data_IF_863107516924
#
_entry.id   IF_863107516924
#
_cell.length_a   1.000
_cell.length_b   1.000
_cell.length_c   1.000
_cell.angle_alpha   90.00
_cell.angle_beta   90.00
_cell.angle_gamma   90.00
#
_symmetry.space_group_name_H-M   'P 1'
#
loop_
_entity.id
_entity.type
_entity.pdbx_description
1 polymer ?
#
# COMPACT_ATOMS: atom_id res chain seq x y z
N UNK A 1 14.42 -61.02 -79.07
CA UNK A 1 13.62 -60.96 -77.29
C UNK A 1 15.31 -60.86 -76.26
N UNK A 2 15.83 -62.39 -76.35
CA UNK A 2 16.89 -61.99 -75.07
C UNK A 2 18.15 -60.80 -75.14
N UNK A 3 18.66 -60.36 -76.40
CA UNK A 3 19.30 -59.18 -76.04
C UNK A 3 18.74 -57.64 -75.51
N UNK A 4 17.41 -57.42 -75.81
CA UNK A 4 16.75 -56.54 -75.61
C UNK A 4 16.79 -56.64 -74.01
N UNK A 5 16.38 -57.60 -73.37
CA UNK A 5 16.10 -57.33 -71.70
C UNK A 5 17.83 -57.85 -70.96
N UNK A 6 18.54 -57.84 -71.47
CA UNK A 6 19.88 -57.89 -71.11
C UNK A 6 20.22 -56.52 -71.25
N UNK A 7 19.81 -55.68 -71.96
CA UNK A 7 20.46 -54.37 -71.99
C UNK A 7 19.27 -53.31 -71.54
N UNK A 8 18.27 -53.82 -71.22
CA UNK A 8 17.23 -53.34 -70.25
C UNK A 8 17.74 -53.17 -68.67
N UNK A 9 18.10 -54.50 -68.67
CA UNK A 9 18.85 -55.25 -67.16
C UNK A 9 19.87 -54.20 -66.91
N UNK A 10 21.01 -54.15 -67.73
CA UNK A 10 22.16 -53.41 -67.71
C UNK A 10 21.70 -51.71 -67.85
N UNK A 11 20.62 -51.21 -68.32
CA UNK A 11 20.47 -49.65 -67.84
C UNK A 11 19.87 -49.83 -66.51
N UNK A 12 18.70 -50.88 -66.16
CA UNK A 12 18.11 -50.49 -64.58
C UNK A 12 19.54 -50.52 -63.91
N UNK A 13 20.36 -51.16 -64.05
CA UNK A 13 21.73 -51.59 -62.83
C UNK A 13 22.37 -50.47 -63.10
N UNK A 14 22.47 -49.36 -63.82
CA UNK A 14 23.08 -48.35 -63.90
C UNK A 14 22.17 -47.53 -63.25
N UNK A 15 21.43 -47.19 -63.61
CA UNK A 15 20.36 -46.38 -62.75
C UNK A 15 20.78 -46.43 -61.26
N UNK A 16 20.14 -48.03 -60.55
CA UNK A 16 20.49 -48.16 -59.71
C UNK A 16 21.81 -47.86 -59.23
N UNK A 17 22.74 -47.98 -59.69
CA UNK A 17 24.04 -47.29 -59.10
C UNK A 17 24.30 -45.85 -59.05
N UNK A 18 24.02 -45.35 -59.75
CA UNK A 18 23.41 -43.84 -59.86
C UNK A 18 22.64 -43.10 -58.93
N UNK A 19 21.20 -43.90 -58.61
CA UNK A 19 21.11 -43.74 -57.49
C UNK A 19 21.14 -44.27 -55.64
N UNK A 20 22.50 -45.14 -56.22
CA UNK A 20 22.99 -45.41 -54.72
C UNK A 20 23.86 -44.42 -54.49
N UNK A 21 24.99 -43.73 -55.48
CA UNK A 21 26.13 -43.17 -55.39
C UNK A 21 25.21 -41.80 -54.66
N UNK A 22 24.23 -41.26 -55.21
CA UNK A 22 23.44 -40.17 -54.91
C UNK A 22 22.86 -40.23 -53.55
N UNK A 23 22.45 -41.46 -53.54
CA UNK A 23 21.85 -41.37 -51.72
C UNK A 23 23.37 -41.70 -50.72
N UNK A 24 24.50 -41.77 -51.05
CA UNK A 24 25.28 -41.99 -50.32
C UNK A 24 26.36 -40.65 -50.32
N UNK A 25 25.99 -39.94 -51.47
CA UNK A 25 26.33 -38.53 -51.30
C UNK A 25 25.66 -37.75 -50.14
N UNK A 26 24.25 -37.58 -50.28
CA UNK A 26 23.49 -37.23 -49.07
C UNK A 26 23.28 -37.32 -47.93
N UNK A 27 23.48 -38.97 -47.64
CA UNK A 27 23.98 -39.48 -47.01
C UNK A 27 25.14 -39.16 -45.95
N UNK A 28 26.25 -38.73 -46.35
CA UNK A 28 27.58 -38.08 -45.96
C UNK A 28 27.53 -36.67 -45.72
N UNK A 29 26.84 -35.92 -46.53
CA UNK A 29 26.34 -34.67 -46.25
C UNK A 29 25.00 -34.30 -45.40
N UNK A 30 24.21 -35.15 -45.06
CA UNK A 30 23.73 -35.35 -43.97
C UNK A 30 24.19 -35.57 -42.47
N UNK A 31 24.88 -36.56 -42.85
CA UNK A 31 26.42 -36.72 -41.03
C UNK A 31 27.29 -35.55 -41.08
N UNK A 32 27.93 -34.89 -42.23
CA UNK A 32 28.71 -33.68 -41.95
C UNK A 32 27.54 -32.18 -41.19
N UNK A 33 26.39 -32.63 -41.46
CA UNK A 33 25.28 -31.69 -41.11
C UNK A 33 25.44 -31.74 -39.65
N UNK A 34 24.92 -33.08 -39.24
CA UNK A 34 24.82 -33.21 -38.01
C UNK A 34 25.80 -33.25 -37.10
N UNK A 35 27.07 -33.33 -37.58
CA UNK A 35 28.53 -33.11 -37.16
C UNK A 35 28.36 -31.64 -36.20
N UNK A 36 28.18 -30.98 -37.35
CA UNK A 36 28.36 -29.15 -37.37
C UNK A 36 27.39 -28.78 -36.22
N UNK A 37 25.92 -29.39 -36.53
CA UNK A 37 25.17 -29.10 -35.62
C UNK A 37 25.36 -29.42 -34.39
N UNK A 38 25.68 -30.71 -33.69
CA UNK A 38 26.22 -31.12 -32.60
C UNK A 38 27.44 -29.87 -32.21
N UNK A 39 28.42 -29.55 -32.47
CA UNK A 39 29.21 -28.90 -32.23
C UNK A 39 28.91 -27.30 -31.96
N UNK A 40 27.97 -26.50 -32.82
CA UNK A 40 27.14 -25.40 -32.67
C UNK A 40 26.84 -25.72 -31.59
N UNK A 41 26.22 -26.34 -31.10
CA UNK A 41 24.76 -26.75 -29.71
C UNK A 41 26.07 -26.86 -28.29
N UNK A 42 26.78 -27.83 -28.33
CA UNK A 42 27.85 -27.79 -27.19
C UNK A 42 28.39 -26.56 -27.05
N UNK A 43 28.64 -25.76 -28.31
CA UNK A 43 29.30 -24.28 -27.57
C UNK A 43 28.38 -23.33 -27.14
N UNK A 44 27.29 -23.56 -27.95
CA UNK A 44 25.95 -22.46 -26.99
C UNK A 44 25.71 -23.08 -25.57
N UNK A 45 25.58 -24.13 -25.74
CA UNK A 45 25.50 -24.84 -24.17
C UNK A 45 26.83 -24.50 -23.06
N UNK A 46 27.42 -24.50 -23.77
CA UNK A 46 29.14 -24.14 -22.80
C UNK A 46 28.93 -22.31 -22.45
N UNK A 47 28.59 -21.47 -23.35
CA UNK A 47 28.54 -20.05 -23.51
C UNK A 47 26.96 -19.88 -22.35
N UNK A 48 25.59 -20.40 -22.25
CA UNK A 48 25.00 -20.45 -21.80
C UNK A 48 25.38 -20.95 -19.49
N UNK A 49 25.54 -21.98 -19.75
CA UNK A 49 26.47 -22.50 -18.55
C UNK A 49 27.47 -21.33 -17.67
N UNK A 50 28.30 -20.82 -18.82
CA UNK A 50 28.97 -19.77 -18.17
C UNK A 50 28.18 -18.40 -17.66
N UNK A 51 27.89 -17.77 -18.28
CA UNK A 51 26.68 -16.53 -17.98
C UNK A 51 25.41 -17.38 -16.86
N UNK A 52 25.00 -18.43 -17.29
CA UNK A 52 24.49 -19.09 -15.96
C UNK A 52 25.54 -18.96 -14.45
N UNK A 53 26.68 -19.16 -15.01
CA UNK A 53 27.52 -19.04 -13.60
C UNK A 53 28.01 -17.42 -13.24
N UNK A 54 28.28 -16.83 -14.14
CA UNK A 54 28.55 -15.27 -13.90
C UNK A 54 27.02 -14.43 -13.10
N UNK A 55 25.54 -14.90 -13.41
CA UNK A 55 24.35 -14.52 -12.89
C UNK A 55 24.01 -15.23 -11.46
N UNK A 56 24.63 -16.37 -11.65
CA UNK A 56 24.90 -16.83 -9.96
C UNK A 56 25.69 -16.14 -8.81
N UNK A 57 27.11 -15.64 -9.62
CA UNK A 57 28.21 -14.77 -8.56
C UNK A 57 27.08 -14.18 -8.47
N UNK A 58 27.13 -13.09 -9.32
CA UNK A 58 26.48 -11.94 -8.90
C UNK A 58 25.17 -11.96 -8.10
N UNK A 59 24.36 -12.77 -8.35
CA UNK A 59 23.21 -12.79 -6.97
C UNK A 59 24.17 -13.27 -5.94
N UNK A 60 25.16 -13.71 -5.49
CA UNK A 60 25.91 -14.12 -4.66
C UNK A 60 26.20 -12.86 -4.04
N UNK A 61 27.20 -12.23 -4.51
CA UNK A 61 27.30 -10.92 -3.68
C UNK A 61 26.19 -10.08 -3.58
N UNK A 62 24.89 -9.64 -4.17
CA UNK A 62 23.96 -8.56 -4.11
C UNK A 62 23.40 -9.55 -2.57
N UNK A 63 23.31 -10.71 -2.71
CA UNK A 63 22.92 -11.18 -0.99
C UNK A 63 24.14 -11.06 -0.03
N UNK A 64 25.28 -10.91 -0.38
CA UNK A 64 26.21 -10.92 0.95
C UNK A 64 25.90 -9.45 0.91
N UNK A 65 26.13 -8.42 0.29
CA UNK A 65 26.18 -6.59 0.44
C UNK A 65 24.53 -6.58 1.01
N UNK A 66 23.64 -7.39 0.89
CA UNK A 66 22.31 -7.12 1.37
C UNK A 66 22.32 -7.54 2.65
N UNK A 67 22.70 -8.51 3.04
CA UNK A 67 23.33 -9.10 4.73
C UNK A 67 24.13 -7.59 5.25
N UNK A 68 25.05 -7.53 4.92
CA UNK A 68 25.42 -6.62 5.80
C UNK A 68 25.12 -5.06 6.09
N UNK A 69 23.88 -4.76 4.81
CA UNK A 69 23.31 -3.53 5.24
C UNK A 69 22.45 -4.04 6.45
N UNK A 70 21.77 -4.88 6.44
CA UNK A 70 20.68 -5.68 7.65
C UNK A 70 21.83 -5.75 9.12
N UNK A 71 22.44 -6.15 8.77
CA UNK A 71 23.79 -6.16 10.11
C UNK A 71 23.70 -4.57 10.84
N UNK A 72 24.31 -3.79 9.81
CA UNK A 72 23.96 -2.39 9.95
C UNK A 72 23.28 -1.96 10.82
N UNK A 73 21.81 -2.31 9.94
CA UNK A 73 20.60 -1.23 10.84
C UNK A 73 19.91 -2.52 11.95
N UNK A 74 20.63 -3.51 12.25
CA UNK A 74 20.36 -4.30 13.39
C UNK A 74 21.03 -3.64 14.59
N UNK A 75 22.62 -3.20 14.42
CA UNK A 75 23.09 -2.65 15.47
C UNK A 75 23.05 -1.09 15.44
N UNK A 76 22.41 -0.38 14.39
CA UNK A 76 21.64 0.86 14.36
C UNK A 76 20.62 1.04 15.64
N UNK A 77 19.92 0.53 15.60
CA UNK A 77 18.28 -0.19 16.01
C UNK A 77 18.55 -0.42 17.55
N UNK A 78 19.88 -0.99 17.68
CA UNK A 78 20.14 -1.81 19.04
C UNK A 78 20.64 -0.02 19.69
N UNK A 79 21.48 0.46 19.13
CA UNK A 79 22.10 1.88 19.56
C UNK A 79 20.41 2.62 19.87
N UNK A 80 20.22 2.89 19.31
CA UNK A 80 18.77 3.31 19.33
C UNK A 80 17.95 3.34 20.97
N UNK A 81 18.06 1.59 20.76
CA UNK A 81 16.92 1.01 21.87
C UNK A 81 17.95 1.55 23.50
N UNK A 82 19.34 1.20 23.32
CA UNK A 82 19.97 1.73 24.32
C UNK A 82 19.99 3.25 24.79
N UNK A 83 19.90 4.37 23.74
CA UNK A 83 19.85 5.53 24.36
C UNK A 83 18.29 5.70 24.67
N UNK A 84 17.35 5.00 24.53
CA UNK A 84 15.51 5.14 24.70
C UNK A 84 15.73 4.23 26.59
N UNK A 85 16.98 3.19 26.34
CA UNK A 85 16.81 2.70 27.81
C UNK A 85 17.66 4.04 28.56
N UNK A 86 18.51 4.84 28.22
CA UNK A 86 19.24 5.47 29.05
C UNK A 86 18.25 6.81 29.34
N UNK A 87 17.55 7.37 28.60
CA UNK A 87 16.62 8.57 28.54
C UNK A 87 15.40 8.32 29.37
N UNK A 88 15.22 7.16 29.86
CA UNK A 88 14.19 6.39 31.17
C UNK A 88 14.18 6.93 31.71
N UNK A 89 16.23 6.55 32.38
CA UNK A 89 16.80 6.32 33.53
C UNK A 89 17.16 7.87 34.92
N UNK A 90 17.22 8.80 34.46
CA UNK A 90 17.50 9.59 35.32
C UNK A 90 17.74 11.17 35.08
N UNK A 91 16.61 11.60 34.26
CA UNK A 91 16.31 12.82 34.50
C UNK A 91 15.22 13.65 34.72
N UNK A 92 14.24 12.90 34.94
CA UNK A 92 12.67 13.23 34.90
C UNK A 92 11.76 13.20 36.16
N UNK A 93 12.54 13.07 38.05
CA UNK A 93 11.59 12.70 39.14
C UNK A 93 12.08 13.97 40.24
N UNK A 94 13.11 14.90 40.11
CA UNK A 94 13.58 15.17 40.98
C UNK A 94 12.93 17.00 40.84
N UNK A 95 12.53 17.50 39.80
CA UNK A 95 12.09 19.04 39.27
C UNK A 95 10.64 19.09 39.45
N UNK A 96 9.76 17.78 39.53
CA UNK A 96 8.14 17.95 40.00
C UNK A 96 7.92 17.94 41.45
N UNK A 97 8.64 17.60 42.36
CA UNK A 97 8.10 17.62 44.00
C UNK A 97 7.79 18.61 44.57
N UNK A 98 8.00 19.78 44.02
CA UNK A 98 8.19 21.18 45.19
C UNK A 98 6.97 21.68 45.19
N UNK A 99 6.39 22.00 43.83
CA UNK A 99 4.86 22.87 43.26
C UNK A 99 3.71 22.24 43.10
N UNK A 100 3.79 20.65 43.85
CA UNK A 100 2.87 20.02 43.57
C UNK A 100 2.00 20.26 45.13
N UNK A 101 2.18 20.68 45.86
CA UNK A 101 1.26 20.73 47.17
C UNK A 101 0.01 21.37 47.45
N UNK A 102 -0.64 20.37 45.82
CA UNK A 102 -2.48 20.90 45.93
C UNK A 102 -2.97 20.50 47.18
N UNK A 103 -3.47 21.33 47.90
CA UNK A 103 -4.09 20.74 49.24
C UNK A 103 -5.36 20.05 49.10
N UNK A 104 -5.53 18.99 49.20
CA UNK A 104 -6.47 17.92 48.81
C UNK A 104 -7.80 17.75 49.45
N UNK A 105 -7.68 18.64 50.74
CA UNK A 105 -8.89 19.42 50.73
C UNK A 105 -9.95 20.61 50.59
N UNK A 106 -9.65 21.42 49.75
CA UNK A 106 -9.52 22.74 48.73
C UNK A 106 -10.33 21.69 47.53
N UNK A 107 -9.83 20.96 46.99
CA UNK A 107 -10.02 20.25 45.63
C UNK A 107 -11.24 19.64 45.84
N UNK A 108 -11.55 18.60 47.13
CA UNK A 108 -12.69 17.94 48.01
C UNK A 108 -13.79 19.25 48.01
N UNK A 109 -13.43 20.48 48.43
CA UNK A 109 -14.58 21.34 48.86
C UNK A 109 -14.67 22.09 47.90
N UNK A 110 -14.32 21.94 46.81
CA UNK A 110 -14.75 22.40 45.69
C UNK A 110 -15.90 21.72 45.02
N UNK A 111 -15.53 20.23 44.88
CA UNK A 111 -15.87 19.18 44.24
C UNK A 111 -17.54 18.92 45.01
N UNK A 112 -17.38 19.38 46.34
CA UNK A 112 -18.97 18.90 47.22
C UNK A 112 -19.91 20.23 46.62
N UNK A 113 -19.18 21.85 46.65
CA UNK A 113 -19.67 23.27 46.29
C UNK A 113 -20.85 22.73 44.70
N UNK A 114 -19.90 22.54 43.70
CA UNK A 114 -20.34 21.59 42.64
C UNK A 114 -21.23 21.07 42.49
N UNK A 115 -21.16 19.35 43.65
CA UNK A 115 -22.94 18.47 43.06
C UNK A 115 -23.78 19.69 44.32
N UNK A 116 -23.50 20.36 44.93
CA UNK A 116 -24.78 20.92 45.96
C UNK A 116 -25.00 22.11 44.64
N UNK A 117 -24.40 22.76 43.86
CA UNK A 117 -24.95 23.58 42.76
C UNK A 117 -25.78 22.71 41.87
N UNK A 118 -25.06 21.48 41.52
CA UNK A 118 -25.90 21.13 40.67
C UNK A 118 -27.26 20.29 40.82
N UNK A 119 -27.60 20.03 42.46
CA UNK A 119 -28.91 19.26 42.63
C UNK A 119 -29.80 20.39 42.89
N UNK A 120 -29.24 21.81 43.42
CA UNK A 120 -29.87 22.95 42.87
C UNK A 120 -30.68 23.38 41.55
N UNK A 121 -30.33 23.26 40.41
CA UNK A 121 -30.27 23.10 39.35
C UNK A 121 -31.42 22.03 38.78
N UNK A 122 -31.28 21.24 39.63
CA UNK A 122 -32.26 19.71 39.43
C UNK A 122 -33.76 20.39 39.61
N UNK A 123 -33.89 21.28 40.29
CA UNK A 123 -35.22 21.61 41.27
C UNK A 123 -35.86 22.77 40.83
N UNK A 124 -34.78 23.43 40.07
CA UNK A 124 -35.82 24.50 39.33
C UNK A 124 -36.10 24.36 38.10
N UNK A 125 -37.67 24.66 38.23
CA UNK A 125 -38.02 23.24 36.61
C UNK A 125 -38.42 24.44 35.86
N UNK A 126 -37.56 24.21 34.26
CA UNK A 126 -38.04 24.73 33.09
C UNK A 126 -37.52 23.19 32.01
N UNK A 127 -38.84 22.63 31.93
CA UNK A 127 -38.76 21.78 30.82
C UNK A 127 -40.30 21.57 30.43
N UNK A 128 -40.99 22.71 29.93
CA UNK A 128 -41.74 22.36 28.69
C UNK A 128 -41.86 22.92 27.37
N UNK A 129 -42.34 21.78 26.81
CA UNK A 129 -42.46 22.01 25.35
C UNK A 129 -41.10 21.67 24.14
N UNK A 130 -40.95 20.65 23.28
CA UNK A 130 -41.25 20.17 22.07
C UNK A 130 -40.11 21.05 21.33
N UNK A 131 -39.20 19.87 20.83
CA UNK A 131 -38.35 20.06 19.52
C UNK A 131 -36.87 19.51 19.56
N UNK A 132 -36.65 18.58 18.69
CA UNK A 132 -35.87 17.87 17.88
C UNK A 132 -34.05 17.97 18.59
N UNK A 133 -33.53 16.93 19.22
CA UNK A 133 -32.10 16.48 18.89
C UNK A 133 -31.10 17.17 19.34
N UNK A 134 -30.19 17.02 20.22
CA UNK A 134 -28.81 17.18 20.36
C UNK A 134 -28.42 16.22 21.02
N UNK A 135 -27.61 15.63 21.01
CA UNK A 135 -26.66 14.08 21.81
C UNK A 135 -26.11 15.42 22.88
N UNK A 136 -25.36 14.81 24.08
CA UNK A 136 -23.85 14.20 24.28
C UNK A 136 -23.73 13.20 24.71
N UNK A 137 -22.89 12.45 23.95
CA UNK A 137 -21.86 11.71 24.79
C UNK A 137 -21.29 11.89 25.91
N UNK A 138 -21.47 11.71 27.13
CA UNK A 138 -20.77 11.25 27.84
C UNK A 138 -21.05 10.45 28.64
N UNK A 139 -19.84 9.55 27.93
CA UNK A 139 -18.75 8.58 28.50
C UNK A 139 -18.31 7.88 29.58
N UNK A 140 -19.60 7.37 30.58
CA UNK A 140 -19.11 7.12 32.16
C UNK A 140 -20.41 5.85 32.65
N UNK A 141 -20.82 5.12 31.51
CA UNK A 141 -21.57 3.99 31.81
C UNK A 141 -21.39 2.66 31.20
N UNK A 142 -20.05 2.44 30.38
CA UNK A 142 -19.48 0.92 30.23
C UNK A 142 -18.98 0.59 31.29
N UNK A 143 -19.84 -0.45 32.18
CA UNK A 143 -19.45 -1.21 33.08
C UNK A 143 -20.42 -2.90 33.17
N UNK A 144 -21.79 -2.96 32.42
CA UNK A 144 -22.64 -4.02 32.69
C UNK A 144 -23.88 -3.72 31.77
N UNK A 145 -23.02 -3.46 30.45
CA UNK A 145 -24.11 -3.72 29.19
C UNK A 145 -24.26 -5.38 29.37
N UNK A 146 -25.04 -6.11 29.17
CA UNK A 146 -26.35 -7.33 29.21
C UNK A 146 -25.75 -7.79 27.34
N UNK A 147 -25.65 -8.83 27.33
CA UNK A 147 -25.41 -9.69 25.64
C UNK A 147 -26.86 -8.81 24.88
N UNK A 148 -28.14 -9.54 25.47
CA UNK A 148 -29.18 -8.98 25.19
C UNK A 148 -29.38 -7.53 24.56
N UNK A 149 -29.01 -7.03 25.25
CA UNK A 149 -28.77 -5.38 25.31
C UNK A 149 -28.26 -4.48 24.17
N UNK A 150 -27.04 -5.41 24.20
CA UNK A 150 -25.75 -4.96 23.17
C UNK A 150 -26.75 -5.15 21.54
N UNK A 151 -27.69 -6.62 21.87
CA UNK A 151 -27.99 -7.05 20.24
C UNK A 151 -29.15 -6.15 20.27
N UNK A 152 -29.99 -5.95 20.89
CA UNK A 152 -31.00 -4.75 20.64
C UNK A 152 -31.08 -3.97 20.25
N UNK A 153 -30.04 -3.03 21.08
CA UNK A 153 -29.19 -1.89 21.07
C UNK A 153 -28.56 -2.07 19.34
N UNK A 154 -27.69 -2.29 18.70
CA UNK A 154 -27.00 -2.98 17.76
C UNK A 154 -28.29 -3.07 16.52
N UNK A 155 -29.34 -3.98 16.87
CA UNK A 155 -30.13 -3.76 15.76
C UNK A 155 -31.18 -2.43 15.40
N UNK A 156 -30.95 -1.93 16.83
CA UNK A 156 -31.71 -0.60 16.72
C UNK A 156 -31.16 0.14 15.79
N UNK A 157 -29.40 0.57 15.98
CA UNK A 157 -28.66 1.17 15.59
C UNK A 157 -28.61 0.81 13.81
N UNK A 158 -28.84 -0.10 13.50
CA UNK A 158 -28.74 -0.74 11.85
C UNK A 158 -29.68 0.04 10.97
N UNK A 159 -29.19 1.05 10.21
CA UNK A 159 -29.91 1.76 9.21
C UNK A 159 -29.75 1.54 7.50
N UNK A 160 -31.15 1.72 7.27
CA UNK A 160 -30.62 1.72 5.42
C UNK A 160 -30.19 0.11 5.17
N UNK A 161 -28.77 0.30 4.00
CA UNK A 161 -28.29 -0.66 3.86
C UNK A 161 -27.49 -1.31 4.90
N UNK A 162 -27.49 -1.12 5.70
CA UNK A 162 -27.02 -2.06 6.68
C UNK A 162 -27.50 -2.67 7.49
N UNK A 163 -28.90 -2.50 7.61
CA UNK A 163 -30.52 -2.79 8.02
C UNK A 163 -30.80 -4.31 7.16
N UNK A 164 -30.16 -4.53 5.89
CA UNK A 164 -29.93 -5.97 5.08
C UNK A 164 -29.24 -7.30 5.44
N UNK A 165 -28.11 -6.95 6.31
CA UNK A 165 -27.53 -7.44 7.51
C UNK A 165 -28.58 -8.98 8.13
N UNK A 166 -29.36 -8.10 8.72
CA UNK A 166 -30.01 -8.63 9.78
C UNK A 166 -30.89 -9.78 8.52
N UNK A 167 -31.49 -9.75 7.18
CA UNK A 167 -31.69 -11.11 6.10
C UNK A 167 -31.00 -11.95 6.31
N UNK A 168 -29.60 -11.63 6.01
CA UNK A 168 -28.08 -12.65 5.73
C UNK A 168 -28.01 -13.38 6.85
N UNK A 169 -28.45 -13.18 7.79
CA UNK A 169 -28.61 -13.90 9.24
C UNK A 169 -30.07 -14.75 9.46
N UNK A 170 -29.70 -16.34 9.16
CA UNK A 170 -30.64 -17.00 9.01
C UNK A 170 -31.59 -17.51 10.62
N UNK A 171 -30.78 -17.06 11.60
CA UNK A 171 -31.74 -17.32 12.58
C UNK A 171 -32.46 -16.09 13.27
N UNK A 172 -33.71 -16.57 13.79
CA UNK A 172 -35.16 -15.25 14.39
C UNK A 172 -34.54 -14.82 15.30
N UNK A 173 -33.31 -15.06 16.09
CA UNK A 173 -32.89 -14.57 17.20
C UNK A 173 -31.79 -14.01 17.03
N UNK A 174 -30.96 -13.23 16.24
CA UNK A 174 -29.27 -12.87 15.87
C UNK A 174 -28.75 -12.33 17.18
N UNK A 175 -27.45 -13.13 17.41
CA UNK A 175 -26.62 -12.47 18.71
C UNK A 175 -25.64 -11.40 18.64
N UNK A 176 -25.32 -10.50 19.39
CA UNK A 176 -24.13 -10.09 19.32
C UNK A 176 -22.84 -10.40 18.19
N UNK A 177 -22.71 -11.49 18.54
CA UNK A 177 -21.76 -11.71 17.93
C UNK A 177 -21.72 -12.29 16.49
N UNK A 178 -22.99 -12.72 16.21
CA UNK A 178 -23.53 -13.11 14.65
C UNK A 178 -23.41 -11.91 14.05
N UNK A 179 -24.24 -10.88 14.75
CA UNK A 179 -24.34 -9.46 13.94
C UNK A 179 -22.76 -8.57 13.58
N UNK A 180 -22.07 -9.03 14.60
CA UNK A 180 -20.62 -8.27 14.62
C UNK A 180 -20.25 -8.97 13.41
N UNK A 181 -20.23 -10.09 13.43
CA UNK A 181 -19.43 -10.91 12.23
C UNK A 181 -20.00 -11.15 10.95
N UNK A 182 -21.49 -10.64 11.01
CA UNK A 182 -22.10 -10.63 9.06
C UNK A 182 -21.91 -9.11 8.86
N UNK A 183 -21.70 -7.84 10.29
CA UNK A 183 -21.65 -6.33 9.72
C UNK A 183 -19.62 -6.74 8.92
N UNK A 184 -18.83 -7.55 9.89
CA UNK A 184 -17.68 -7.39 9.17
C UNK A 184 -17.14 -8.35 8.15
N UNK A 185 -17.90 -8.98 7.72
CA UNK A 185 -18.05 -9.87 6.39
C UNK A 185 -18.40 -8.88 5.24
N UNK A 186 -19.79 -8.47 5.46
CA UNK A 186 -20.12 -7.46 4.19
C UNK A 186 -19.01 -6.21 4.55
N UNK A 187 -18.84 -5.71 5.95
CA UNK A 187 -18.58 -3.76 5.61
C UNK A 187 -16.77 -3.80 6.50
N UNK A 188 -16.43 -4.95 6.92
CA UNK A 188 -15.30 -5.31 7.71
C UNK A 188 -14.00 -4.80 6.93
N UNK A 189 -13.24 -4.83 7.83
CA UNK A 189 -11.51 -3.64 7.11
C UNK A 189 -11.10 -4.67 6.10
N UNK A 190 -10.93 -5.86 5.81
CA UNK A 190 -10.26 -6.85 4.73
C UNK A 190 -10.84 -6.37 3.45
N UNK A 191 -11.98 -6.55 3.64
CA UNK A 191 -12.89 -5.81 1.93
C UNK A 191 -12.58 -4.74 1.60
N UNK A 192 -12.70 -3.69 2.57
CA UNK A 192 -12.46 -2.28 2.26
C UNK A 192 -11.04 -2.11 1.93
N UNK A 193 -10.24 -2.69 2.50
CA UNK A 193 -8.73 -2.73 2.54
C UNK A 193 -8.17 -2.93 0.78
N UNK A 194 -8.83 -3.96 0.40
CA UNK A 194 -8.87 -4.18 -1.27
C UNK A 194 -9.47 -3.62 -1.65
N UNK A 195 -10.53 -3.06 -1.87
CA UNK A 195 -11.47 -1.77 -2.51
C UNK A 195 -10.19 -0.99 -2.37
N UNK A 196 -9.85 -0.40 -1.12
CA UNK A 196 -8.81 1.19 -1.11
C UNK A 196 -7.57 1.00 -2.29
N UNK A 197 -6.94 -0.71 -1.91
CA UNK A 197 -5.79 -1.14 -3.02
C UNK A 197 -5.97 -0.51 -4.41
N UNK A 198 -7.43 -1.19 -4.61
CA UNK A 198 -7.83 -0.84 -6.30
C UNK A 198 -8.17 0.53 -6.76
N UNK A 199 -8.78 1.01 -5.61
CA UNK A 199 -9.14 2.60 -5.74
C UNK A 199 -7.29 3.28 -6.19
N UNK A 200 -6.62 2.99 -5.31
CA UNK A 200 -5.50 3.56 -4.79
C UNK A 200 -4.60 3.31 -6.23
N UNK A 201 -4.23 2.41 -6.88
CA UNK A 201 -4.22 1.95 -8.33
C UNK A 201 -4.54 2.65 -8.98
N UNK A 202 -5.65 3.05 -9.39
CA UNK A 202 -6.28 3.55 -10.27
C UNK A 202 -6.94 5.18 -10.28
N UNK A 203 -6.06 5.34 -9.60
CA UNK A 203 -6.40 7.10 -8.67
C UNK A 203 -5.40 8.25 -9.79
N UNK A 204 -5.84 8.80 -10.84
CA UNK A 204 -5.48 9.68 -11.31
C UNK A 204 -5.83 11.42 -11.02
N UNK A 205 -4.88 12.14 -11.01
CA UNK A 205 -4.96 13.41 -10.62
C UNK A 205 -6.51 14.31 -11.87
N UNK A 206 -7.29 14.66 -10.61
CA UNK A 206 -8.39 15.46 -11.92
C UNK A 206 -8.05 16.61 -12.56
N UNK A 207 -9.14 17.14 -13.15
CA UNK A 207 -9.13 18.36 -14.42
C UNK A 207 -9.10 20.03 -12.82
N UNK A 208 -10.04 19.31 -12.06
CA UNK A 208 -10.53 20.29 -11.62
C UNK A 208 -10.15 20.09 -10.31
N UNK A 209 -8.72 19.39 -9.44
CA UNK A 209 -8.39 18.84 -8.71
C UNK A 209 -7.27 19.72 -8.12
N UNK A 210 -7.32 20.54 -7.06
CA UNK A 210 -6.05 20.95 -6.65
C UNK A 210 -5.15 19.96 -6.02
N UNK A 211 -3.12 19.96 -6.43
CA UNK A 211 -2.47 19.47 -5.84
C UNK A 211 -2.43 18.86 -4.22
N UNK A 212 -2.86 19.98 -3.77
CA UNK A 212 -3.27 19.36 -2.10
C UNK A 212 -4.43 18.74 -1.76
N UNK A 213 -5.73 18.58 -2.52
CA UNK A 213 -6.28 17.44 -2.42
C UNK A 213 -6.75 16.28 -2.80
N UNK A 214 -5.40 16.53 -3.90
CA UNK A 214 -5.18 15.51 -4.78
C UNK A 214 -4.09 14.36 -3.30
N UNK A 215 -3.13 15.27 -3.19
CA UNK A 215 -2.04 14.62 -2.01
C UNK A 215 -2.51 14.06 -0.60
N UNK A 216 -3.58 14.95 -0.61
CA UNK A 216 -4.82 14.74 0.96
C UNK A 216 -5.34 13.24 1.03
N UNK A 217 -6.49 13.31 -0.36
CA UNK A 217 -6.68 11.84 -0.90
C UNK A 217 -6.11 10.73 -0.88
N UNK A 218 -4.95 10.66 -1.59
CA UNK A 218 -3.84 9.49 -1.63
C UNK A 218 -3.51 9.30 -0.26
N UNK A 219 -3.18 10.15 0.45
CA UNK A 219 -2.86 10.18 2.00
C UNK A 219 -3.39 9.20 2.98
N UNK A 220 -5.06 9.83 2.36
CA UNK A 220 -6.20 8.94 2.85
C UNK A 220 -6.57 7.86 2.53
N UNK A 221 -6.32 7.40 1.13
CA UNK A 221 -6.36 6.07 0.98
C UNK A 221 -5.32 5.34 1.47
N UNK A 222 -3.98 5.38 1.25
CA UNK A 222 -2.88 4.88 1.38
C UNK A 222 -3.02 4.39 3.33
N UNK A 223 -3.83 5.09 4.21
CA UNK A 223 -4.06 4.94 5.42
C UNK A 223 -5.14 3.84 5.59
N UNK A 224 -6.33 3.97 4.45
CA UNK A 224 -7.51 2.92 4.48
C UNK A 224 -7.01 1.62 3.86
N UNK A 225 -6.14 1.76 2.59
CA UNK A 225 -5.60 0.12 2.01
C UNK A 225 -4.51 -0.35 3.10
N UNK A 226 -4.19 0.29 3.52
CA UNK A 226 -2.88 -0.41 4.66
C UNK A 226 -2.71 0.08 6.04
N UNK A 227 -3.65 -0.26 7.21
CA UNK A 227 -3.86 0.18 8.71
C UNK A 227 -2.99 -0.35 9.28
N UNK A 228 -2.24 -1.91 9.14
CA UNK A 228 -0.79 -2.35 9.62
C UNK A 228 -0.07 -2.12 9.18
N UNK A 229 0.33 -1.23 8.53
CA UNK A 229 1.65 -1.23 7.59
C UNK A 229 2.50 0.00 8.82
N UNK A 230 3.63 0.17 8.77
CA UNK A 230 4.28 0.95 9.39
C UNK A 230 4.41 2.56 8.85
N UNK A 231 4.19 3.54 9.89
CA UNK A 231 4.38 4.57 9.07
C UNK A 231 5.27 4.87 7.90
N UNK A 232 6.01 4.70 7.70
CA UNK A 232 7.71 5.04 6.98
C UNK A 232 7.05 4.09 5.69
N UNK A 233 6.47 3.07 6.11
CA UNK A 233 5.88 1.98 4.35
C UNK A 233 5.04 2.77 3.98
N UNK A 234 4.06 3.24 4.80
CA UNK A 234 2.74 4.30 3.99
C UNK A 234 3.51 5.57 3.46
N UNK A 235 4.43 6.40 3.90
CA UNK A 235 4.51 7.29 3.25
C UNK A 235 5.40 6.81 2.08
N UNK A 236 6.79 6.18 2.25
CA UNK A 236 6.61 5.55 0.69
C UNK A 236 5.64 5.30 -0.45
N UNK A 237 4.67 4.18 0.16
CA UNK A 237 3.72 4.21 -0.55
C UNK A 237 2.70 5.31 -0.80
N UNK A 238 2.73 6.68 -0.39
CA UNK A 238 2.24 7.57 -0.61
C UNK A 238 2.63 8.22 -1.65
N UNK A 239 4.36 8.61 -1.68
CA UNK A 239 5.14 8.91 -2.57
C UNK A 239 5.21 8.56 -3.90
N UNK A 240 4.84 6.81 -3.62
CA UNK A 240 5.39 6.36 -5.35
C UNK A 240 3.83 6.18 -5.90
N UNK A 241 2.69 6.45 -4.78
CA UNK A 241 1.22 6.20 -5.68
C UNK A 241 0.95 7.90 -6.22
N UNK A 242 1.71 8.75 -5.60
CA UNK A 242 1.78 10.26 -6.20
C UNK A 242 2.24 10.80 -7.59
N UNK A 243 3.56 9.56 -7.53
CA UNK A 243 4.64 9.62 -8.72
C UNK A 243 3.61 9.42 -9.98
N UNK A 244 3.88 8.14 -9.54
CA UNK A 244 3.09 6.93 -10.99
C UNK A 244 1.77 7.70 -11.43
N UNK A 245 1.09 8.26 -10.76
CA UNK A 245 -0.46 8.87 -11.33
C UNK A 245 -0.12 10.36 -11.59
N UNK A 246 0.38 11.07 -11.56
CA UNK A 246 0.56 12.18 -11.98
C UNK A 246 0.41 12.86 -13.22
N UNK A 247 -0.73 13.71 -13.55
CA UNK A 247 -0.99 14.88 -14.95
C UNK A 247 -0.10 14.58 -15.67
N UNK A 248 0.37 15.41 -15.03
CA UNK A 248 1.73 15.81 -16.21
C UNK A 248 3.11 15.19 -16.10
N UNK A 249 3.28 14.39 -17.35
CA UNK A 249 4.24 13.32 -17.59
C UNK A 249 6.07 14.14 -17.51
N UNK A 250 5.65 15.46 -17.63
CA UNK A 250 7.28 16.02 -17.72
C UNK A 250 7.51 16.46 -16.45
N UNK A 251 6.54 17.08 -15.43
CA UNK A 251 6.27 17.33 -13.72
C UNK A 251 6.91 15.90 -13.11
N UNK A 252 5.79 14.83 -13.69
CA UNK A 252 5.99 13.36 -12.41
C UNK A 252 7.43 12.89 -13.19
N UNK A 253 7.95 13.09 -14.13
CA UNK A 253 9.71 12.80 -14.65
C UNK A 253 10.26 13.46 -13.48
N UNK A 254 10.27 14.60 -13.79
CA UNK A 254 11.30 15.81 -12.69
C UNK A 254 11.21 15.37 -11.45
N UNK A 255 9.89 15.07 -10.98
CA UNK A 255 9.70 14.91 -9.59
C UNK A 255 9.69 13.34 -8.95
N UNK A 256 10.24 12.61 -10.22
CA UNK A 256 10.72 11.31 -10.26
C UNK A 256 12.02 11.51 -9.82
N UNK A 257 12.80 12.22 -11.02
CA UNK A 257 14.28 12.65 -10.86
C UNK A 257 14.73 13.17 -9.22
N UNK A 258 14.04 13.72 -8.91
CA UNK A 258 13.91 14.65 -7.82
C UNK A 258 13.91 13.76 -6.31
N UNK A 259 13.06 12.84 -6.58
CA UNK A 259 13.16 11.83 -5.45
C UNK A 259 14.25 10.92 -5.31
N UNK A 260 15.05 11.77 -4.18
CA UNK A 260 15.69 10.73 -2.68
C UNK A 260 14.79 10.64 -2.03
N UNK A 261 14.28 9.39 -1.27
CA UNK A 261 13.29 9.12 -1.05
C UNK A 261 12.80 9.73 0.54
N UNK A 262 13.50 10.76 1.14
CA UNK A 262 13.29 11.16 2.44
C UNK A 262 12.17 12.46 2.68
N UNK A 263 12.17 13.60 1.79
CA UNK A 263 11.62 14.60 2.09
C UNK A 263 10.54 15.48 1.04
N UNK A 264 10.40 14.69 -0.09
CA UNK A 264 9.66 14.75 -1.14
C UNK A 264 8.83 15.49 -1.10
N UNK A 265 7.85 14.88 -0.40
CA UNK A 265 6.49 14.94 -0.37
C UNK A 265 5.77 16.44 0.13
N UNK A 266 6.91 16.93 1.27
CA UNK A 266 6.63 18.06 1.67
C UNK A 266 7.00 19.26 1.02
N UNK A 267 8.18 19.12 0.58
CA UNK A 267 8.94 20.02 -0.47
C UNK A 267 8.17 19.70 -1.51
N UNK A 268 8.26 19.09 -2.35
CA UNK A 268 7.15 19.26 -3.35
C UNK A 268 6.12 19.85 -3.74
N UNK A 269 5.02 19.71 -2.74
CA UNK A 269 3.94 19.95 -2.37
C UNK A 269 4.12 21.57 -2.11
N UNK A 270 4.89 22.08 -1.17
CA UNK A 270 5.63 23.41 -0.73
C UNK A 270 6.09 24.48 -1.86
N UNK A 271 6.95 23.47 -2.80
CA UNK A 271 7.72 24.08 -4.24
C UNK A 271 6.49 24.08 -5.15
N UNK A 272 5.52 23.37 -5.49
CA UNK A 272 4.72 23.80 -6.33
C UNK A 272 3.61 24.67 -6.23
N UNK A 273 3.24 24.74 -4.97
CA UNK A 273 2.51 26.02 -4.44
C UNK A 273 3.30 27.37 -4.58
N UNK A 274 3.89 27.11 -4.15
CA UNK A 274 5.02 28.93 -4.79
C UNK A 274 5.04 29.20 -6.07
N UNK A 275 5.34 27.63 -6.95
CA UNK A 275 5.67 28.55 -8.33
C UNK A 275 3.79 28.77 -8.89
N UNK A 276 2.88 27.58 -8.19
CA UNK A 276 1.40 28.12 -8.81
C UNK A 276 1.04 29.50 -8.16
N UNK A 277 1.58 29.99 -6.94
CA UNK A 277 1.56 31.36 -6.28
C UNK A 277 2.10 32.30 -7.33
N UNK A 278 3.92 31.83 -7.53
CA UNK A 278 3.96 33.10 -8.33
C UNK A 278 3.77 33.11 -9.92
N UNK A 279 3.45 32.11 -10.56
CA UNK A 279 2.28 32.32 -12.18
C UNK A 279 1.24 32.93 -11.86
N UNK A 280 0.20 33.04 -10.68
CA UNK A 280 -0.44 33.09 -10.44
C UNK A 280 -0.60 34.97 -10.66
N UNK A 281 0.94 35.41 -9.57
CA UNK A 281 1.18 36.71 -9.23
C UNK A 281 1.47 37.16 -10.39
N UNK A 282 2.08 36.61 -11.01
CA UNK A 282 3.09 37.39 -12.76
C UNK A 282 1.72 37.15 -13.24
N UNK A 283 0.76 36.71 -13.69
CA UNK A 283 -0.68 36.57 -14.67
C UNK A 283 -1.66 37.96 -14.33
N UNK A 284 -1.00 38.18 -12.37
CA UNK A 284 -2.03 39.44 -11.81
C UNK A 284 -1.32 40.38 -12.48
N UNK A 285 -0.12 40.54 -12.53
CA UNK A 285 0.78 41.51 -12.93
C UNK A 285 0.24 42.19 -14.31
N UNK A 286 0.80 41.08 -14.90
CA UNK A 286 0.38 41.33 -16.98
C UNK A 286 -1.81 41.81 -17.13
N UNK A 287 -2.24 41.66 -16.36
CA UNK A 287 -3.39 41.84 -16.08
C UNK A 287 -3.96 43.48 -15.64
N UNK A 288 -2.71 43.81 -15.33
CA UNK A 288 -2.89 45.55 -14.96
C UNK A 288 -2.35 46.34 -15.64
N UNK A 289 -2.41 46.64 -16.96
CA UNK A 289 -1.83 47.65 -17.91
C UNK A 289 -2.80 48.87 -17.39
N UNK A 290 -3.18 49.45 -16.64
CA UNK A 290 -3.93 50.71 -15.84
C UNK A 290 -3.37 50.92 -14.88
N UNK A 291 -2.25 51.69 -14.07
CA UNK A 291 -1.99 52.14 -13.20
C UNK A 291 -1.06 53.24 -13.78
N UNK A 292 -1.18 54.02 -14.52
CA UNK A 292 -0.56 55.70 -14.57
C UNK A 292 -1.72 56.64 -13.70
#
# INVERSE_FOLDING_TARGET
MLKNAVKACQEEMKKDQEEMKTSQEEMKTGQKKLKQDMKKGQAELKEDNEDMKKSQEKIKEDMEASQEKLELKIQEMKTTIEEINQVKGEEKFSHMKEDAKVDKKELNKKMEDLETKFRQLSTTGLIKAGGTVTTPSNVKYVRNWKEEDKTISLITALRGEALEVLRTISEARPNYAMLTNALERRYGYARLQHVYQTQLRSRRQRFEETLQQYVADISRMVNLAYPTAPTEVIKQLSVSSFVNEFRDPEIGELVRLATDTRQSLKIVCEAHTLEIEAVKEASRVETNPYQD
#
